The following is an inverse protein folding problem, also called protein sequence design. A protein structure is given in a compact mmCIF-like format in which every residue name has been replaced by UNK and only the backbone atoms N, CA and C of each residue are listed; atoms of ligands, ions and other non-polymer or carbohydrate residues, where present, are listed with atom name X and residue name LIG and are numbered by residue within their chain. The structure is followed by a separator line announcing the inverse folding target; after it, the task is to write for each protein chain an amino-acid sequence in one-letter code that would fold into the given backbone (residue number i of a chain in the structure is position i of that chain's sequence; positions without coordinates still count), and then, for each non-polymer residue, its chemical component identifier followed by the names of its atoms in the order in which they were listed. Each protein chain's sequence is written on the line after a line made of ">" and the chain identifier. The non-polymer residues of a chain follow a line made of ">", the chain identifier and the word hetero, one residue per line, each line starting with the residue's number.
data_IF_736785804320
#
_entry.id   IF_736785804320
#
_cell.length_a   1.000
_cell.length_b   1.000
_cell.length_c   1.000
_cell.angle_alpha   90.00
_cell.angle_beta   90.00
_cell.angle_gamma   90.00
#
_symmetry.space_group_name_H-M   'P 1'
#
loop_
_entity.id
_entity.type
_entity.pdbx_description
1 polymer ?
#
# COMPACT_ATOMS: atom_id res chain seq x y z
N UNK A 1 16.32 -24.50 29.16
CA UNK A 1 15.42 -24.98 28.10
C UNK A 1 14.50 -23.98 27.35
N UNK A 2 13.65 -23.27 28.20
CA UNK A 2 12.79 -22.48 27.84
C UNK A 2 13.20 -21.12 27.40
N UNK A 3 14.21 -21.05 27.92
CA UNK A 3 15.08 -19.43 27.30
C UNK A 3 15.35 -19.39 25.77
N UNK A 4 16.39 -20.88 25.76
CA UNK A 4 16.93 -21.40 24.64
C UNK A 4 16.11 -21.35 23.63
N UNK A 5 14.72 -22.16 23.72
CA UNK A 5 13.11 -22.08 22.60
C UNK A 5 12.76 -20.97 22.58
N UNK A 6 13.11 -19.61 23.55
CA UNK A 6 12.81 -18.20 23.16
C UNK A 6 13.55 -17.64 22.29
N UNK A 7 14.95 -17.81 22.29
CA UNK A 7 15.60 -17.23 21.66
C UNK A 7 16.12 -17.86 20.24
N UNK A 8 15.49 -18.83 19.71
CA UNK A 8 15.33 -19.71 18.59
C UNK A 8 14.36 -18.98 17.96
N UNK A 9 13.08 -18.65 18.75
CA UNK A 9 11.86 -17.83 17.74
C UNK A 9 11.92 -16.46 17.15
N UNK A 10 13.10 -15.99 18.34
CA UNK A 10 13.41 -14.23 17.78
C UNK A 10 14.54 -14.02 17.28
N UNK A 11 15.20 -15.57 16.92
CA UNK A 11 16.37 -15.63 15.73
C UNK A 11 14.72 -15.27 14.36
N UNK A 12 14.50 -16.43 14.40
CA UNK A 12 13.55 -16.64 12.95
C UNK A 12 12.39 -15.45 12.83
N UNK A 13 11.94 -14.76 13.83
CA UNK A 13 10.86 -13.55 13.99
C UNK A 13 11.62 -12.49 12.96
N UNK A 14 13.25 -12.07 12.96
CA UNK A 14 13.87 -11.06 13.00
C UNK A 14 14.46 -10.85 11.25
N UNK A 15 14.22 -12.38 10.95
CA UNK A 15 14.86 -12.24 9.07
C UNK A 15 13.14 -12.19 8.14
N UNK A 16 12.09 -12.06 9.11
CA UNK A 16 10.75 -11.38 8.58
C UNK A 16 11.16 -10.00 8.64
N UNK A 17 11.81 -9.35 8.63
CA UNK A 17 11.89 -7.73 8.73
C UNK A 17 12.89 -7.73 7.46
N UNK A 18 13.85 -8.41 6.98
CA UNK A 18 14.23 -8.03 5.66
C UNK A 18 14.33 -7.66 4.29
N UNK A 19 12.69 -8.01 4.04
CA UNK A 19 12.02 -8.14 2.84
C UNK A 19 12.15 -7.19 2.00
N UNK A 20 12.12 -5.99 2.90
CA UNK A 20 11.99 -4.51 1.96
C UNK A 20 13.46 -4.01 1.07
N UNK A 21 13.11 -3.80 -0.13
CA UNK A 21 13.98 -3.59 -0.81
C UNK A 21 13.74 -2.51 -1.66
N UNK A 22 14.86 -1.05 -1.85
CA UNK A 22 14.53 0.08 -2.94
C UNK A 22 14.06 -0.49 -3.99
N UNK A 23 13.41 -0.55 -4.75
CA UNK A 23 13.41 -0.88 -6.24
C UNK A 23 13.81 0.70 -7.68
N UNK A 24 14.13 0.61 -8.23
CA UNK A 24 14.50 1.93 -9.35
C UNK A 24 13.03 1.83 -10.05
N UNK A 25 13.54 3.28 -10.30
CA UNK A 25 12.33 3.45 -10.89
C UNK A 25 11.76 3.32 -12.30
N UNK A 26 12.61 2.71 -13.61
CA UNK A 26 12.65 2.03 -14.28
C UNK A 26 11.87 0.18 -14.35
N UNK A 27 12.30 0.08 -12.93
CA UNK A 27 12.12 -1.94 -12.92
C UNK A 27 10.64 -1.94 -11.84
N UNK A 28 9.91 -0.76 -12.03
CA UNK A 28 8.39 -0.19 -10.97
C UNK A 28 7.68 -0.48 -12.34
N UNK A 29 7.92 -0.41 -14.00
CA UNK A 29 6.88 -0.57 -15.05
C UNK A 29 6.68 -2.38 -15.13
N UNK A 30 7.48 -3.26 -14.29
CA UNK A 30 7.79 -4.38 -14.45
C UNK A 30 6.29 -5.16 -13.18
N UNK A 31 6.33 -4.17 -11.95
CA UNK A 31 5.86 -4.46 -10.63
C UNK A 31 4.17 -3.77 -10.66
N UNK A 32 4.37 -2.57 -11.39
CA UNK A 32 3.20 -2.07 -10.95
C UNK A 32 2.11 -2.33 -12.00
N UNK A 33 1.00 -2.59 -11.08
CA UNK A 33 -0.80 -2.88 -11.52
C UNK A 33 -1.08 -1.90 -12.38
N UNK A 34 -1.95 -1.86 -13.33
CA UNK A 34 -2.75 -0.56 -13.81
C UNK A 34 -3.91 -0.45 -12.63
N UNK A 35 -4.04 -1.67 -11.58
CA UNK A 35 -4.82 -0.62 -10.35
C UNK A 35 -3.91 -0.25 -9.03
N UNK A 36 -2.62 -0.05 -9.26
CA UNK A 36 -2.24 0.41 -8.44
C UNK A 36 -1.60 2.26 -9.03
N UNK A 37 -2.72 2.59 -9.97
CA UNK A 37 -2.35 3.97 -10.43
C UNK A 37 -3.66 4.68 -9.03
N UNK A 38 -2.58 5.79 -8.65
CA UNK A 38 -3.41 6.26 -7.73
C UNK A 38 -4.18 7.54 -8.23
N UNK A 39 -5.09 6.98 -9.42
CA UNK A 39 -6.23 7.66 -9.78
C UNK A 39 -7.53 7.07 -9.75
N UNK A 40 -8.65 7.50 -9.74
CA UNK A 40 -10.04 6.90 -10.04
C UNK A 40 -10.21 6.26 -10.88
N UNK A 41 -10.56 5.07 -11.93
CA UNK A 41 -11.22 4.77 -12.92
C UNK A 41 -12.46 5.67 -13.34
N UNK A 42 -12.76 5.80 -14.46
CA UNK A 42 -13.85 7.01 -15.24
C UNK A 42 -15.53 6.03 -14.89
N UNK A 43 -15.07 4.95 -14.42
CA UNK A 43 -16.89 4.42 -13.62
C UNK A 43 -16.75 4.44 -12.58
N UNK A 44 -15.81 4.36 -11.69
CA UNK A 44 -15.86 4.16 -10.37
C UNK A 44 -15.96 5.59 -9.53
N UNK A 45 -16.39 6.82 -10.63
CA UNK A 45 -16.34 8.29 -9.99
C UNK A 45 -17.78 8.16 -9.53
N UNK A 46 -18.80 7.54 -9.64
CA UNK A 46 -20.14 7.93 -8.92
C UNK A 46 -19.51 6.46 -7.87
N UNK A 47 -19.09 5.66 -7.65
CA UNK A 47 -18.79 5.19 -6.49
C UNK A 47 -18.29 5.72 -5.37
N UNK A 48 -17.20 6.33 -5.64
CA UNK A 48 -16.18 7.18 -4.99
C UNK A 48 -17.04 8.84 -4.47
N UNK A 49 -18.16 9.12 -5.10
CA UNK A 49 -18.85 10.11 -4.76
C UNK A 49 -19.70 10.01 -3.67
N UNK A 50 -20.49 8.55 -3.83
CA UNK A 50 -20.96 8.43 -2.74
C UNK A 50 -20.38 8.00 -1.30
N UNK A 51 -19.24 7.24 -1.48
CA UNK A 51 -18.26 6.96 -0.44
C UNK A 51 -17.65 8.77 0.40
N UNK A 52 -17.38 9.54 -0.63
CA UNK A 52 -16.86 10.76 -0.15
C UNK A 52 -18.16 11.13 0.84
N UNK A 53 -19.35 11.19 0.09
CA UNK A 53 -20.43 12.02 1.14
C UNK A 53 -21.18 11.34 2.06
N UNK A 54 -20.88 10.22 1.85
CA UNK A 54 -21.38 8.94 2.92
C UNK A 54 -20.61 9.44 4.31
N UNK A 55 -19.18 9.49 3.92
CA UNK A 55 -18.29 8.69 5.02
C UNK A 55 -16.85 9.58 5.15
N UNK A 56 -16.85 10.83 3.98
CA UNK A 56 -16.00 11.58 4.37
C UNK A 56 -14.30 10.85 3.64
N UNK A 57 -14.40 9.58 2.69
CA UNK A 57 -13.61 8.98 2.36
C UNK A 57 -12.67 9.66 1.79
N UNK A 58 -11.58 10.14 2.06
CA UNK A 58 -10.73 10.92 0.82
C UNK A 58 -9.57 10.01 0.48
N UNK A 59 -10.02 9.24 -0.44
CA UNK A 59 -8.61 8.59 -1.60
C UNK A 59 -7.41 8.93 -1.32
N UNK A 60 -6.39 8.29 -1.91
CA UNK A 60 -5.16 8.19 -2.00
C UNK A 60 -4.90 8.32 -4.15
N UNK A 61 -5.94 9.77 -4.53
CA UNK A 61 -6.52 9.27 -6.10
C UNK A 61 -6.09 11.01 -6.95
N UNK A 62 -4.65 11.16 -5.70
CA UNK A 62 -4.01 12.73 -6.44
C UNK A 62 -4.73 13.64 -6.55
N UNK A 63 -5.78 13.84 -7.02
CA UNK A 63 -7.66 15.13 -6.99
C UNK A 63 -7.82 15.62 -6.26
N UNK A 64 -8.60 16.54 -6.32
CA UNK A 64 -9.13 17.58 -5.96
C UNK A 64 -9.71 16.91 -4.24
N UNK A 65 -10.65 15.85 -4.61
CA UNK A 65 -11.48 15.02 -3.69
C UNK A 65 -10.57 14.23 -3.01
N UNK A 66 -9.20 13.70 -3.57
CA UNK A 66 -8.31 12.39 -2.67
C UNK A 66 -7.31 13.23 -2.02
N UNK A 67 -6.64 13.11 -0.81
CA UNK A 67 -5.73 13.01 -0.16
C UNK A 67 -5.02 12.66 0.30
N UNK A 68 -3.77 11.98 -0.31
CA UNK A 68 -2.69 11.36 0.48
C UNK A 68 -1.59 11.25 -0.55
N UNK A 69 -0.30 10.72 0.38
CA UNK A 69 0.66 10.15 -0.36
C UNK A 69 0.44 8.91 -1.07
N UNK A 70 0.15 8.69 -2.12
CA UNK A 70 -0.28 7.39 -2.34
C UNK A 70 1.30 6.98 -2.90
N UNK A 71 1.18 5.45 -2.06
CA UNK A 71 2.30 4.43 -2.76
C UNK A 71 2.14 3.57 -3.96
N UNK A 72 3.48 4.11 -4.74
CA UNK A 72 3.39 3.21 -6.19
C UNK A 72 4.94 3.09 -5.93
#
# INVERSE_FOLDING_TARGET
>A
MKTLKLLLVFIAASNLLVACSSVKAYEKVKLNDSEMELAARKAEKFEQNFQLYREGSSGANGGKSGGGCGCN
#
